data_IF_552997556357
#
_entry.id   IF_552997556357
#
_cell.length_a   1.000
_cell.length_b   1.000
_cell.length_c   1.000
_cell.angle_alpha   90.00
_cell.angle_beta   90.00
_cell.angle_gamma   90.00
#
_symmetry.space_group_name_H-M   'P 1'
#
loop_
_entity.id
_entity.type
_entity.pdbx_description
1 polymer ?
#
# COMPACT_ATOMS: atom_id res chain seq x y z
N UNK A 1 -10.75 29.28 -2.07
CA UNK A 1 -10.22 28.18 -3.14
C UNK A 1 -9.12 27.87 -3.92
N UNK A 2 -8.79 29.22 -4.13
CA UNK A 2 -7.14 28.68 -5.03
C UNK A 2 -6.20 27.99 -4.62
N UNK A 3 -5.95 28.37 -3.10
CA UNK A 3 -4.72 27.94 -2.31
C UNK A 3 -4.41 25.96 -3.01
N UNK A 4 -5.86 25.54 -2.68
CA UNK A 4 -6.34 24.22 -2.22
C UNK A 4 -6.29 23.56 -4.01
N UNK A 5 -6.64 24.58 -5.07
CA UNK A 5 -6.91 23.85 -6.10
C UNK A 5 -5.77 22.69 -6.43
N UNK A 6 -4.17 22.98 -6.83
CA UNK A 6 -3.34 21.95 -7.22
C UNK A 6 -3.54 20.75 -6.49
N UNK A 7 -4.03 20.35 -5.44
CA UNK A 7 -4.51 19.43 -4.48
C UNK A 7 -5.82 18.85 -4.72
N UNK A 8 -6.50 19.35 -5.36
CA UNK A 8 -7.92 19.11 -5.06
C UNK A 8 -8.58 17.04 -6.03
N UNK A 9 -7.31 17.03 -6.53
CA UNK A 9 -7.28 15.64 -6.98
C UNK A 9 -6.69 14.56 -6.30
N UNK A 10 -6.46 14.93 -4.24
CA UNK A 10 -5.97 14.67 -3.29
C UNK A 10 -7.64 13.04 -2.93
N UNK A 11 -8.50 13.86 -3.68
CA UNK A 11 -10.23 12.87 -3.21
C UNK A 11 -10.58 13.14 -4.46
N UNK A 12 -10.83 11.56 -5.01
CA UNK A 12 -11.94 11.52 -6.00
C UNK A 12 -12.82 10.51 -5.90
N UNK A 13 -14.52 10.64 -6.71
CA UNK A 13 -15.37 9.87 -5.85
C UNK A 13 -15.06 8.66 -7.59
N UNK A 14 -15.15 7.39 -6.83
CA UNK A 14 -14.76 6.21 -7.33
C UNK A 14 -15.85 5.07 -8.15
N UNK A 15 -16.78 5.59 -8.22
CA UNK A 15 -18.30 5.09 -8.15
C UNK A 15 -18.94 4.47 -7.31
N UNK A 16 -19.64 3.60 -7.39
CA UNK A 16 -20.97 3.01 -6.16
C UNK A 16 -20.68 1.75 -6.24
N UNK A 17 -20.71 0.88 -5.11
CA UNK A 17 -20.78 -0.35 -4.39
C UNK A 17 -22.01 -1.20 -4.27
N UNK A 18 -22.40 -1.99 -4.56
CA UNK A 18 -23.32 -3.03 -3.89
C UNK A 18 -24.59 -2.60 -5.22
N UNK A 19 -25.57 -2.48 -4.67
CA UNK A 19 -26.86 -2.11 -5.10
C UNK A 19 -26.88 -0.67 -5.81
N UNK A 20 -25.70 -0.15 -6.03
CA UNK A 20 -25.52 1.45 -6.61
C UNK A 20 -25.41 2.76 -4.56
N UNK A 21 -26.04 1.94 -3.61
CA UNK A 21 -26.62 2.88 -2.81
C UNK A 21 -24.83 3.36 -1.96
N UNK A 22 -23.98 2.60 -1.86
CA UNK A 22 -22.90 2.96 -1.22
C UNK A 22 -21.49 3.83 -2.11
N UNK A 23 -21.19 5.27 -2.10
CA UNK A 23 -20.22 5.58 -2.39
C UNK A 23 -18.22 5.18 -2.30
N UNK A 24 -18.16 5.25 -3.37
CA UNK A 24 -16.48 5.01 -3.01
C UNK A 24 -15.77 6.03 -3.57
N UNK A 25 -14.87 6.33 -2.21
CA UNK A 25 -14.02 8.00 -1.85
C UNK A 25 -12.63 6.98 -2.09
N UNK A 26 -12.19 7.98 -3.27
CA UNK A 26 -10.37 7.49 -3.19
C UNK A 26 -9.73 8.79 -2.49
N UNK A 27 -9.30 8.44 -1.60
CA UNK A 27 -8.31 9.10 -1.24
C UNK A 27 -6.74 8.73 -1.67
N UNK A 28 -5.87 9.82 -2.39
CA UNK A 28 -4.62 9.61 -3.44
C UNK A 28 -3.81 10.47 -2.53
N UNK A 29 -2.73 9.60 -2.02
CA UNK A 29 -1.98 10.12 -0.56
C UNK A 29 -1.02 11.31 -1.39
N UNK A 30 -0.41 10.63 -2.75
CA UNK A 30 0.70 10.67 -3.56
C UNK A 30 0.45 12.70 -3.95
N UNK A 31 -0.69 12.75 -4.25
CA UNK A 31 -1.53 13.80 -4.19
C UNK A 31 -1.43 15.31 -3.41
N UNK A 32 -0.60 15.01 -2.03
CA UNK A 32 -0.39 15.62 -0.57
C UNK A 32 0.26 16.96 -1.00
N UNK A 33 0.41 17.69 -0.09
CA UNK A 33 1.25 18.70 -0.32
C UNK A 33 2.75 18.53 0.13
N UNK A 34 3.70 18.77 -0.46
CA UNK A 34 5.10 18.98 0.42
C UNK A 34 5.07 19.49 1.60
N UNK A 35 5.53 18.79 2.78
CA UNK A 35 5.92 19.26 3.71
C UNK A 35 7.32 20.86 3.68
N UNK A 36 7.98 20.62 2.48
CA UNK A 36 8.39 22.06 2.68
C UNK A 36 8.24 23.21 2.01
N UNK A 37 6.40 23.17 1.28
CA UNK A 37 5.72 24.38 1.02
C UNK A 37 5.83 25.32 2.52
N UNK A 38 5.89 26.91 2.15
CA UNK A 38 5.99 28.19 3.15
C UNK A 38 4.62 27.82 3.79
N UNK A 39 3.42 27.67 2.97
CA UNK A 39 2.26 27.87 3.95
C UNK A 39 1.49 26.08 3.94
N UNK A 40 2.25 24.63 3.70
CA UNK A 40 2.24 24.06 4.54
C UNK A 40 1.19 23.80 5.29
N UNK A 41 0.93 24.09 7.08
CA UNK A 41 -0.23 24.11 7.59
C UNK A 41 -1.33 24.56 7.26
N UNK A 42 -1.44 25.58 6.68
CA UNK A 42 -2.61 26.29 5.96
C UNK A 42 -3.30 25.92 5.05
N UNK A 43 -2.26 25.20 4.09
CA UNK A 43 -3.07 24.26 2.61
C UNK A 43 -3.79 22.92 3.23
N UNK A 44 -2.87 22.44 4.18
CA UNK A 44 -3.37 21.01 4.65
C UNK A 44 -4.47 21.22 5.62
N UNK A 45 -4.87 22.58 6.55
CA UNK A 45 -5.89 22.51 7.31
C UNK A 45 -7.06 23.26 5.97
N UNK A 46 -7.20 23.54 4.90
CA UNK A 46 -7.94 23.98 3.88
C UNK A 46 -8.38 22.34 3.57
N UNK A 47 -7.33 21.93 3.00
CA UNK A 47 -7.48 20.54 2.39
C UNK A 47 -8.12 19.67 2.98
N UNK A 48 -8.10 19.75 4.34
CA UNK A 48 -9.02 19.20 5.44
C UNK A 48 -10.62 18.87 5.24
N UNK A 49 -10.57 20.15 5.40
CA UNK A 49 -11.99 20.93 5.65
C UNK A 49 -12.46 20.99 4.15
N UNK A 50 -12.12 20.92 3.13
CA UNK A 50 -12.48 20.47 1.55
C UNK A 50 -12.88 18.73 1.38
N UNK A 51 -12.32 18.14 1.98
CA UNK A 51 -12.26 16.51 1.81
C UNK A 51 -13.03 16.40 2.59
N UNK A 52 -13.06 16.95 4.22
CA UNK A 52 -14.66 16.87 5.01
C UNK A 52 -16.01 17.34 4.81
N UNK A 53 -15.97 18.43 3.86
CA UNK A 53 -17.30 18.79 3.22
C UNK A 53 -17.63 18.50 1.91
N UNK A 54 -16.35 17.38 1.55
CA UNK A 54 -16.65 16.63 0.28
C UNK A 54 -17.52 14.72 0.80
N UNK A 55 -16.84 14.57 2.06
CA UNK A 55 -17.43 13.54 2.55
C UNK A 55 -18.79 14.17 3.18
N UNK A 56 -19.26 15.05 3.66
CA UNK A 56 -20.54 14.87 4.18
C UNK A 56 -21.61 15.40 3.23
N UNK A 57 -21.37 15.48 2.26
CA UNK A 57 -22.29 15.65 1.17
C UNK A 57 -22.55 14.09 0.71
N UNK A 58 -21.71 13.24 1.00
CA UNK A 58 -22.11 11.77 0.90
C UNK A 58 -22.92 11.31 2.09
N UNK A 59 -23.07 11.79 3.01
CA UNK A 59 -23.75 11.31 4.39
C UNK A 59 -25.01 10.82 4.84
N UNK A 60 -25.91 11.11 3.17
CA UNK A 60 -26.96 10.29 3.06
C UNK A 60 -26.85 9.31 2.83
N UNK A 61 -25.97 8.60 2.88
CA UNK A 61 -25.81 7.20 2.14
C UNK A 61 -24.43 6.62 3.13
N UNK A 62 -24.37 5.56 3.43
CA UNK A 62 -23.09 4.45 3.52
C UNK A 62 -22.18 4.92 2.26
N UNK A 63 -20.63 4.50 2.84
CA UNK A 63 -19.70 4.61 1.90
C UNK A 63 -18.83 4.36 2.58
N UNK A 64 -17.87 3.74 1.50
CA UNK A 64 -16.37 3.29 1.57
C UNK A 64 -15.12 4.05 1.01
N UNK A 65 -14.00 4.07 1.52
CA UNK A 65 -12.78 5.00 1.58
C UNK A 65 -11.51 3.83 1.35
N UNK A 66 -10.90 4.29 -0.28
CA UNK A 66 -9.66 3.63 -0.89
C UNK A 66 -8.70 4.85 -0.60
N UNK A 67 -8.07 4.15 0.44
CA UNK A 67 -6.82 5.29 0.98
C UNK A 67 -5.45 4.59 -0.25
N UNK A 68 -5.04 4.96 -0.65
CA UNK A 68 -3.90 4.72 -1.92
C UNK A 68 -2.45 5.66 -1.36
N UNK A 69 -1.70 4.63 -0.73
CA UNK A 69 -0.69 4.74 0.03
C UNK A 69 0.31 4.53 -0.91
N UNK A 70 0.32 3.61 -2.08
CA UNK A 70 1.28 3.57 -2.70
C UNK A 70 2.13 4.75 -3.31
N UNK A 71 3.59 4.66 -3.75
CA UNK A 71 4.37 5.24 -3.86
C UNK A 71 4.24 6.88 -3.40
N UNK A 72 4.09 6.83 -1.42
CA UNK A 72 3.70 8.43 -1.37
C UNK A 72 5.26 8.93 -0.85
N UNK A 73 5.75 9.51 -0.97
CA UNK A 73 7.25 10.16 -0.15
C UNK A 73 6.64 10.75 1.09
N UNK A 74 7.67 10.17 2.13
CA UNK A 74 7.20 10.17 3.40
C UNK A 74 7.11 12.03 3.59
N UNK A 75 7.83 13.08 3.12
CA UNK A 75 7.81 14.82 3.58
C UNK A 75 5.99 14.70 2.83
N UNK A 76 5.40 13.84 1.83
CA UNK A 76 3.92 14.49 2.01
C UNK A 76 2.86 14.09 2.90
N UNK A 77 3.10 13.14 3.72
CA UNK A 77 2.64 12.48 5.13
C UNK A 77 2.78 13.35 5.99
N UNK A 78 1.20 13.55 6.43
CA UNK A 78 0.82 14.11 7.56
C UNK A 78 1.36 14.01 8.72
N UNK A 79 2.09 14.72 10.07
CA UNK A 79 2.35 14.19 11.05
C UNK A 79 0.90 13.84 11.80
N UNK A 80 1.61 12.62 13.22
CA UNK A 80 0.98 12.11 13.91
C UNK A 80 -0.08 13.04 14.63
N UNK A 81 -0.07 14.36 14.95
CA UNK A 81 -0.42 15.65 15.58
C UNK A 81 -1.64 15.87 15.10
N UNK A 82 -1.30 16.07 13.56
CA UNK A 82 -2.40 15.97 12.28
C UNK A 82 -3.40 15.11 12.00
N UNK A 83 -2.98 14.06 12.14
CA UNK A 83 -3.93 12.65 11.90
C UNK A 83 -4.89 12.52 13.09
N UNK A 84 -4.09 12.84 14.08
CA UNK A 84 -5.08 12.54 15.38
C UNK A 84 -5.97 13.75 15.46
N UNK A 85 -5.60 15.26 14.86
CA UNK A 85 -6.60 16.28 15.16
C UNK A 85 -7.65 15.90 14.21
N UNK A 86 -7.21 15.76 12.87
CA UNK A 86 -8.31 15.15 11.82
C UNK A 86 -9.24 14.13 12.28
N UNK A 87 -8.70 13.01 13.31
CA UNK A 87 -10.04 12.07 13.65
C UNK A 87 -10.92 12.91 14.69
N UNK A 88 -9.99 13.17 15.05
CA UNK A 88 -11.44 14.45 16.27
C UNK A 88 -11.85 14.88 15.92
N UNK A 89 -11.85 16.05 14.68
CA UNK A 89 -12.54 17.06 13.77
C UNK A 89 -13.42 16.11 12.88
N UNK A 90 -13.29 14.61 12.52
CA UNK A 90 -14.11 13.82 11.69
C UNK A 90 -15.38 13.79 12.54
N UNK A 91 -16.78 14.41 12.13
CA UNK A 91 -17.79 14.29 12.40
C UNK A 91 -18.29 12.76 13.04
N UNK A 92 -19.06 12.62 14.65
CA UNK A 92 -19.41 11.36 14.22
C UNK A 92 -20.26 10.83 13.55
N UNK A 93 -21.13 11.07 12.61
CA UNK A 93 -22.00 10.94 11.54
C UNK A 93 -21.44 10.30 10.82
N UNK A 94 -19.84 11.01 9.85
CA UNK A 94 -19.00 10.48 9.00
C UNK A 94 -18.52 9.05 9.37
N UNK A 95 -18.17 8.91 10.61
CA UNK A 95 -17.38 8.24 11.19
C UNK A 95 -18.24 6.84 11.12
N UNK A 96 -19.90 6.75 11.77
CA UNK A 96 -20.52 5.96 11.22
C UNK A 96 -20.79 5.18 10.16
N UNK A 97 -21.28 6.23 9.06
CA UNK A 97 -21.43 5.76 7.66
C UNK A 97 -20.49 5.04 6.83
N UNK A 98 -19.32 5.41 7.02
CA UNK A 98 -18.04 4.98 6.46
C UNK A 98 -17.98 3.21 7.09
N UNK A 99 -18.01 2.37 6.00
CA UNK A 99 -18.33 1.06 6.17
C UNK A 99 -17.13 0.80 6.48
N UNK A 100 -16.12 0.93 5.49
CA UNK A 100 -14.56 0.38 4.86
C UNK A 100 -13.60 1.48 4.97
N UNK A 101 -12.24 1.17 5.26
CA UNK A 101 -11.45 2.33 4.99
C UNK A 101 -10.37 1.22 4.69
N UNK A 102 -10.50 0.90 2.96
CA UNK A 102 -8.82 0.14 2.28
C UNK A 102 -7.90 0.93 2.38
N UNK A 103 -6.98 0.29 3.18
CA UNK A 103 -5.47 0.84 2.47
C UNK A 103 -4.68 0.26 1.94
N UNK A 104 -4.65 0.75 0.60
CA UNK A 104 -4.00 -0.18 -0.76
C UNK A 104 -2.46 0.65 -0.31
N UNK A 105 -1.62 -0.36 -0.33
CA UNK A 105 0.15 -0.39 -0.37
C UNK A 105 0.26 0.27 1.14
N UNK A 106 0.36 -0.16 2.24
CA UNK A 106 0.23 0.58 3.33
C UNK A 106 1.56 0.72 4.01
N UNK A 107 2.26 2.08 4.26
CA UNK A 107 3.74 2.32 4.69
C UNK A 107 4.07 1.88 6.37
N UNK A 108 5.41 1.27 6.59
CA UNK A 108 5.22 1.48 7.88
C UNK A 108 5.04 2.49 8.96
N UNK A 109 4.98 3.65 8.41
CA UNK A 109 4.40 5.12 8.88
C UNK A 109 3.03 4.60 9.58
N UNK A 110 2.31 4.92 8.57
CA UNK A 110 0.71 4.60 8.94
C UNK A 110 0.49 3.35 9.24
N UNK A 111 1.00 2.15 9.31
CA UNK A 111 0.87 0.70 10.25
C UNK A 111 0.91 1.03 11.43
N UNK A 112 2.43 1.91 11.75
CA UNK A 112 2.81 2.45 12.76
C UNK A 112 1.59 3.14 14.13
N UNK A 113 1.31 4.69 13.00
CA UNK A 113 0.70 5.32 13.62
C UNK A 113 -0.65 4.87 14.24
N UNK A 114 -1.35 3.58 13.17
CA UNK A 114 -2.88 3.08 13.14
C UNK A 114 -2.33 1.98 14.61
N UNK A 115 -1.40 1.46 14.62
CA UNK A 115 -1.08 0.63 15.87
C UNK A 115 -0.91 1.30 17.14
N UNK A 116 -0.19 2.62 17.48
CA UNK A 116 -0.09 3.25 18.77
C UNK A 116 -1.39 4.38 18.85
N UNK A 117 -2.12 4.69 17.82
CA UNK A 117 -3.29 5.17 17.73
C UNK A 117 -4.89 4.53 18.75
N UNK A 118 -4.37 3.30 18.38
CA UNK A 118 -5.66 2.32 18.86
C UNK A 118 -6.05 2.53 20.06
N UNK A 119 -5.77 2.89 21.51
CA UNK A 119 -5.74 3.22 22.64
C UNK A 119 -6.96 4.39 22.60
N UNK A 120 -7.20 5.52 21.44
CA UNK A 120 -7.44 6.64 21.24
C UNK A 120 -8.42 6.41 20.01
N UNK A 121 -8.87 5.36 19.12
CA UNK A 121 -9.72 5.01 18.38
C UNK A 121 -10.82 4.42 18.43
N UNK A 122 -12.00 4.25 17.94
CA UNK A 122 -13.10 3.51 18.91
C UNK A 122 -12.90 1.78 17.76
N UNK A 123 -12.61 0.63 19.20
CA UNK A 123 -12.70 -0.78 18.23
C UNK A 123 -13.73 -0.33 16.65
N UNK A 124 -14.75 -0.11 17.10
CA UNK A 124 -15.49 -0.36 16.00
C UNK A 124 -14.97 0.80 14.59
N UNK A 125 -14.40 1.34 14.54
CA UNK A 125 -13.54 2.22 13.77
C UNK A 125 -12.18 1.18 13.26
N UNK A 126 -11.73 1.00 14.21
CA UNK A 126 -10.37 0.33 13.51
C UNK A 126 -10.85 -1.12 12.96
N UNK A 127 -12.02 -1.70 13.49
CA UNK A 127 -12.83 -2.96 12.50
C UNK A 127 -12.85 -2.45 11.08
N UNK A 128 -13.15 -1.37 10.11
CA UNK A 128 -13.15 -0.82 9.41
C UNK A 128 -12.33 -0.72 8.53
N UNK A 129 -11.00 -0.53 9.14
CA UNK A 129 -10.08 -0.90 8.48
C UNK A 129 -9.30 -1.99 8.12
N UNK A 130 -9.06 -2.37 6.49
CA UNK A 130 -8.23 -3.43 6.01
C UNK A 130 -6.93 -3.10 5.10
N UNK A 131 -6.08 -3.65 5.22
CA UNK A 131 -4.79 -3.21 4.61
C UNK A 131 -4.55 -4.49 2.85
N UNK A 132 -4.42 -3.71 2.12
CA UNK A 132 -3.70 -4.41 0.79
C UNK A 132 -3.16 -4.15 0.21
N UNK A 133 -2.18 -5.17 -0.52
CA UNK A 133 -0.88 -4.95 -0.81
C UNK A 133 -0.37 -5.41 -2.45
N UNK A 134 -1.60 -5.64 -3.09
CA UNK A 134 -1.89 -4.90 -4.47
C UNK A 134 -2.70 -4.69 -5.19
N UNK A 135 -2.90 -3.90 -6.20
CA UNK A 135 -3.78 -3.70 -6.73
C UNK A 135 -4.69 -4.97 -7.45
N UNK A 136 -4.69 -5.87 -7.33
CA UNK A 136 -5.19 -7.31 -7.35
C UNK A 136 -6.31 -7.14 -6.14
N UNK A 137 -5.67 -7.23 -5.19
CA UNK A 137 -6.47 -7.14 -3.83
C UNK A 137 -6.90 -6.20 -3.66
N UNK A 138 -6.93 -5.17 -3.78
CA UNK A 138 -8.07 -4.50 -3.98
C UNK A 138 -9.12 -4.67 -5.22
N UNK A 139 -8.92 -4.85 -5.88
CA UNK A 139 -9.88 -5.26 -6.84
C UNK A 139 -10.64 -6.66 -6.36
N UNK A 140 -10.45 -7.49 -4.95
CA UNK A 140 -11.68 -7.89 -4.52
C UNK A 140 -12.40 -7.80 -3.86
N UNK A 141 -12.16 -7.11 -3.47
CA UNK A 141 -13.02 -6.16 -1.92
C UNK A 141 -13.56 -4.71 -2.43
N UNK A 142 -13.33 -4.03 -3.76
CA UNK A 142 -14.17 -3.06 -4.51
C UNK A 142 -13.93 -2.99 -5.96
N UNK A 143 -15.48 -2.87 -6.37
CA UNK A 143 -15.08 -2.31 -8.33
C UNK A 143 -14.42 -1.45 -8.88
N UNK A 144 -13.54 -1.88 -9.37
CA UNK A 144 -12.35 -0.76 -9.51
C UNK A 144 -13.06 -0.40 -11.27
N UNK A 145 -14.04 0.04 -11.89
CA UNK A 145 -14.40 0.13 -13.05
C UNK A 145 -14.66 1.46 -13.18
N UNK A 146 -14.59 2.35 -11.94
CA UNK A 146 -14.70 4.07 -11.85
C UNK A 146 -13.24 4.39 -11.32
N UNK A 147 -12.77 3.61 -10.92
CA UNK A 147 -11.59 3.87 -9.58
C UNK A 147 -10.47 4.60 -10.26
N UNK A 148 -10.13 5.79 -9.94
CA UNK A 148 -8.75 6.42 -10.41
C UNK A 148 -7.91 6.15 -9.93
N UNK A 149 -7.01 5.01 -10.22
CA UNK A 149 -5.62 4.71 -9.63
C UNK A 149 -4.79 5.79 -10.45
N UNK A 150 -3.87 6.61 -9.37
CA UNK A 150 -2.49 7.43 -9.83
C UNK A 150 -1.82 6.62 -10.15
N UNK A 151 -0.82 6.99 -11.51
CA UNK A 151 0.08 6.05 -12.14
C UNK A 151 1.51 5.78 -11.10
N UNK A 152 1.75 6.97 -10.40
CA UNK A 152 2.95 6.48 -9.19
C UNK A 152 2.11 5.31 -9.20
N UNK A 153 1.42 5.15 -7.77
CA UNK A 153 0.29 3.80 -7.55
C UNK A 153 0.27 2.56 -8.39
N UNK A 154 0.14 2.79 -9.80
CA UNK A 154 0.02 1.59 -10.75
C UNK A 154 1.71 1.23 -10.99
N UNK A 155 2.44 2.14 -11.39
CA UNK A 155 3.99 1.73 -11.35
C UNK A 155 4.44 0.85 -9.78
N UNK A 156 4.61 1.47 -9.15
CA UNK A 156 4.95 1.12 -7.22
C UNK A 156 4.25 -0.33 -7.52
N UNK A 157 3.16 -0.37 -7.41
CA UNK A 157 2.35 -2.36 -7.83
C UNK A 157 3.74 -2.90 -8.55
N UNK A 158 3.43 -2.73 -10.05
CA UNK A 158 4.14 -3.22 -10.95
C UNK A 158 5.80 -3.94 -10.49
N UNK A 159 6.20 -3.01 -9.58
CA UNK A 159 7.26 -3.00 -9.40
C UNK A 159 7.66 -3.75 -8.44
N UNK A 160 6.52 -3.70 -7.33
CA UNK A 160 6.43 -4.90 -6.23
C UNK A 160 6.03 -6.06 -6.46
N UNK A 161 5.28 -6.35 -7.84
CA UNK A 161 4.97 -7.61 -8.67
C UNK A 161 5.85 -8.03 -9.16
N UNK A 162 6.33 -7.22 -9.77
CA UNK A 162 7.98 -8.20 -10.31
C UNK A 162 9.19 -8.19 -9.59
N UNK A 163 9.90 -7.61 -8.38
CA UNK A 163 10.10 -8.15 -7.15
C UNK A 163 10.13 -9.02 -6.57
N UNK A 164 8.69 -9.24 -6.23
CA UNK A 164 8.14 -10.93 -5.50
C UNK A 164 8.10 -11.99 -6.66
N UNK A 165 8.26 -11.73 -7.35
CA UNK A 165 8.48 -12.84 -8.93
C UNK A 165 9.51 -13.36 -9.01
N UNK A 166 10.63 -12.09 -9.13
CA UNK A 166 12.62 -12.82 -8.96
C UNK A 166 12.71 -13.08 -7.59
N UNK A 167 12.16 -12.78 -6.71
CA UNK A 167 12.43 -13.54 -4.98
C UNK A 167 12.13 -15.34 -5.19
N UNK A 168 11.19 -15.13 -5.88
CA UNK A 168 10.38 -16.50 -5.90
C UNK A 168 11.17 -17.71 -6.83
N UNK A 169 11.67 -17.20 -7.91
CA UNK A 169 12.29 -17.38 -9.02
C UNK A 169 13.63 -17.71 -8.20
N UNK A 170 14.46 -16.92 -7.46
CA UNK A 170 15.80 -16.95 -7.04
C UNK A 170 15.64 -17.98 -5.92
N UNK A 171 14.49 -18.19 -4.98
CA UNK A 171 14.43 -19.01 -3.91
C UNK A 171 14.38 -20.97 -4.53
N UNK A 172 12.84 -20.62 -6.01
CA UNK A 172 13.21 -21.82 -6.66
C UNK A 172 14.35 -22.24 -7.51
N UNK A 173 15.63 -21.48 -7.90
CA UNK A 173 16.99 -22.10 -8.21
C UNK A 173 17.33 -22.67 -7.03
N UNK A 174 17.54 -21.73 -5.67
CA UNK A 174 18.13 -22.65 -5.23
C UNK A 174 18.14 -23.49 -4.27
N UNK A 175 17.04 -23.77 -4.07
CA UNK A 175 16.31 -25.54 -3.88
C UNK A 175 16.41 -25.94 -4.62
N UNK A 176 16.67 -26.24 -6.14
CA UNK A 176 17.17 -27.18 -7.07
C UNK A 176 18.28 -26.99 -7.20
N UNK A 177 19.39 -25.95 -7.30
CA UNK A 177 20.90 -26.71 -6.61
C UNK A 177 21.16 -27.23 -5.54
N UNK A 178 20.59 -27.03 -4.17
CA UNK A 178 20.96 -27.95 -3.35
C UNK A 178 19.95 -29.51 -2.90
N UNK A 179 19.25 -30.05 -4.27
CA UNK A 179 18.63 -31.05 -4.29
C UNK A 179 19.44 -32.11 -5.12
N UNK A 180 20.51 -31.59 -6.05
CA UNK A 180 21.04 -32.46 -6.67
C UNK A 180 22.24 -32.96 -5.57
N UNK A 181 22.47 -34.59 -6.08
CA UNK A 181 23.11 -35.57 -5.37
C UNK A 181 24.76 -35.22 -5.55
N UNK A 182 25.37 -35.12 -4.51
CA UNK A 182 26.63 -35.10 -4.57
C UNK A 182 27.31 -36.51 -5.25
N UNK A 183 28.14 -36.49 -6.37
CA UNK A 183 28.30 -37.98 -7.44
C UNK A 183 29.42 -38.66 -5.85
N UNK A 184 29.37 -39.85 -5.48
CA UNK A 184 30.64 -40.27 -4.62
C UNK A 184 31.76 -40.03 -5.55
N UNK A 185 32.74 -39.91 -4.62
CA UNK A 185 33.96 -39.81 -5.52
C UNK A 185 34.74 -40.99 -5.59
N UNK A 186 34.98 -41.06 -7.21
CA UNK A 186 35.12 -42.38 -7.81
C UNK A 186 36.95 -42.88 -7.15
N UNK A 187 36.99 -43.37 -6.12
CA UNK A 187 38.93 -43.60 -5.87
C UNK A 187 39.39 -44.04 -7.08
N UNK A 188 40.01 -43.42 -7.27
CA UNK A 188 41.11 -43.58 -8.86
C UNK A 188 42.00 -45.08 -8.26
N UNK A 189 41.96 -46.15 -9.43
CA UNK A 189 42.52 -47.06 -9.27
C UNK A 189 43.88 -46.85 -9.69
N UNK A 190 44.81 -46.88 -9.54
CA UNK A 190 46.64 -46.83 -9.96
C UNK A 190 46.77 -47.99 -10.57
N UNK A 191 47.68 -46.93 -12.03
CA UNK A 191 47.91 -48.41 -12.89
C UNK A 191 49.51 -48.95 -12.20
N UNK A 192 49.34 -50.13 -12.72
CA UNK A 192 50.51 -51.12 -12.35
C UNK A 192 51.30 -50.85 -13.35
N UNK A 193 52.77 -50.46 -12.89
CA UNK A 193 54.09 -50.01 -13.56
C UNK A 193 54.18 -51.16 -14.28
N UNK A 194 54.50 -51.65 -15.57
CA UNK A 194 55.49 -52.44 -16.06
C UNK A 194 56.66 -52.36 -15.85
N UNK A 195 57.36 -53.40 -15.27
CA UNK A 195 58.68 -53.74 -14.96
C UNK A 195 59.43 -54.03 -16.76
N UNK A 196 60.32 -52.79 -16.97
CA UNK A 196 60.80 -52.90 -18.44
C UNK A 196 62.49 -53.95 -17.52
N UNK A 197 62.67 -55.27 -18.18
CA UNK A 197 64.00 -56.04 -17.94
C UNK A 197 64.98 -54.99 -19.44
N UNK A 198 65.82 -54.55 -18.65
CA UNK A 198 67.16 -54.57 -19.57
C UNK A 198 68.30 -55.12 -18.59
N UNK A 199 69.19 -55.60 -18.69
CA UNK A 199 69.66 -56.63 -19.67
C UNK A 199 70.91 -56.15 -20.25
N UNK A 200 71.96 -56.95 -19.31
CA UNK A 200 73.55 -57.13 -19.90
C UNK A 200 73.95 -55.24 -19.34
#
# INVERSE_FOLDING_TARGET
MQIIRPYLRVISHGGYYGEGLNAIIVFSACYLPDSSCSDYHYIMENLFLYVVSSLEMLVAEDYLIIYMNGATPRNKMPGISWLKKCYQMIDRRLRKNLKSLVIAHPTWFIRTVLAISRPFISVKFMNKIQYVHSLDELAEIVPMEHVHVPECVVQFDEERIKARRERMEQEHRQQEQQSVPQEPIKKSERPKSMVVNQGL
#
